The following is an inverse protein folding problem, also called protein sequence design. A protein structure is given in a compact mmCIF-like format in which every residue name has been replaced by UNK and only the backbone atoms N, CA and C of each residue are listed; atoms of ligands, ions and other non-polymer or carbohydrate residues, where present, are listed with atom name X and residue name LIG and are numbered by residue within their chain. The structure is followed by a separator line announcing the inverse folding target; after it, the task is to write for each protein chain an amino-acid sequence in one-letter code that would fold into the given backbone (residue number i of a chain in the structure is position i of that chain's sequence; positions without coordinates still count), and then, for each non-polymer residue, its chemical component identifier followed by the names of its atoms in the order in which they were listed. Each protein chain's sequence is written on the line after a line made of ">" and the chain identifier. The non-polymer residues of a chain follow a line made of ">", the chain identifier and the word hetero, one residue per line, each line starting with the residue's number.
data_IF_167095907809
#
_entry.id   IF_167095907809
#
_cell.length_a   1.000
_cell.length_b   1.000
_cell.length_c   1.000
_cell.angle_alpha   90.00
_cell.angle_beta   90.00
_cell.angle_gamma   90.00
#
_symmetry.space_group_name_H-M   'P 1'
#
loop_
_entity.id
_entity.type
_entity.pdbx_description
1 polymer ?
#
# COMPACT_ATOMS: atom_id res chain seq x y z
N UNK A 1 18.80 -14.15 -23.05
CA UNK A 1 19.58 -12.79 -22.45
C UNK A 1 20.97 -13.25 -21.82
N UNK A 2 22.00 -12.69 -23.00
CA UNK A 2 23.07 -12.20 -22.50
C UNK A 2 23.34 -11.10 -21.59
N UNK A 3 23.81 -11.83 -19.75
CA UNK A 3 24.27 -11.07 -18.88
C UNK A 3 26.20 -10.78 -19.33
N UNK A 4 26.33 -9.62 -19.22
CA UNK A 4 27.53 -9.13 -19.04
C UNK A 4 27.98 -9.14 -17.62
N UNK A 5 29.15 -9.72 -17.72
CA UNK A 5 30.26 -9.32 -16.41
C UNK A 5 30.56 -8.14 -15.86
N UNK A 6 30.49 -7.51 -14.66
CA UNK A 6 30.93 -6.38 -14.21
C UNK A 6 31.91 -6.50 -12.87
N UNK A 7 33.09 -6.84 -13.85
CA UNK A 7 34.02 -6.22 -12.62
C UNK A 7 34.64 -6.77 -11.46
N UNK A 8 35.80 -7.54 -11.74
CA UNK A 8 36.39 -8.14 -10.55
C UNK A 8 36.96 -7.00 -9.26
N UNK A 9 36.92 -7.11 -8.00
CA UNK A 9 37.68 -6.31 -7.20
C UNK A 9 37.84 -7.24 -6.09
N UNK A 10 38.45 -7.90 -5.84
CA UNK A 10 39.93 -8.09 -4.72
C UNK A 10 39.09 -8.38 -3.01
N UNK A 11 39.01 -9.55 -2.75
CA UNK A 11 39.65 -10.28 -2.08
C UNK A 11 39.88 -9.84 -0.16
N UNK A 12 38.24 -9.86 0.26
CA UNK A 12 38.20 -10.37 1.36
C UNK A 12 36.92 -10.71 2.02
N UNK A 13 36.45 -11.96 2.45
CA UNK A 13 35.32 -12.69 2.34
C UNK A 13 34.28 -12.23 3.36
N UNK A 14 33.19 -11.99 2.94
CA UNK A 14 31.93 -12.73 2.90
C UNK A 14 30.83 -12.94 1.63
N UNK A 15 29.90 -13.95 2.06
CA UNK A 15 28.72 -14.39 1.36
C UNK A 15 28.09 -13.26 0.46
N UNK A 16 28.29 -12.37 1.11
CA UNK A 16 27.16 -10.86 0.47
C UNK A 16 27.88 -10.63 -0.82
N UNK A 17 28.62 -10.95 -1.29
CA UNK A 17 29.20 -9.94 -2.36
C UNK A 17 29.19 -10.38 -3.71
N UNK A 18 28.79 -11.31 -4.10
CA UNK A 18 28.83 -11.59 -5.94
C UNK A 18 27.30 -11.57 -6.24
N UNK A 19 26.01 -11.40 -5.65
CA UNK A 19 24.76 -11.58 -6.00
C UNK A 19 23.82 -10.13 -5.76
N UNK A 20 24.32 -9.04 -4.91
CA UNK A 20 23.31 -7.51 -4.70
C UNK A 20 24.71 -6.73 -5.31
N UNK A 21 24.17 -6.01 -6.07
CA UNK A 21 25.33 -4.71 -6.67
C UNK A 21 25.12 -3.90 -5.63
N UNK A 22 26.23 -2.95 -6.06
CA UNK A 22 26.35 -1.33 -4.97
C UNK A 22 25.51 -0.81 -4.60
N UNK A 23 24.81 -0.92 -5.28
CA UNK A 23 23.14 0.08 -5.46
C UNK A 23 22.14 -0.50 -4.24
N UNK A 24 23.00 -1.66 -3.75
CA UNK A 24 21.74 -2.47 -2.47
C UNK A 24 22.61 -2.30 -1.24
N UNK A 25 23.71 -2.26 -1.11
CA UNK A 25 24.61 -2.61 0.07
C UNK A 25 24.51 -2.32 0.75
N UNK A 26 24.13 -0.99 0.99
CA UNK A 26 23.98 0.28 2.20
C UNK A 26 22.47 0.29 2.83
N UNK A 27 21.19 -0.66 2.45
CA UNK A 27 20.31 -1.29 2.36
C UNK A 27 19.34 -2.13 2.81
N UNK A 28 20.44 -3.13 1.70
CA UNK A 28 19.95 -4.79 2.37
C UNK A 28 20.98 -5.83 2.79
N UNK A 29 20.78 -6.28 3.58
CA UNK A 29 21.69 -7.29 4.95
C UNK A 29 20.47 -8.45 4.98
N UNK A 30 21.21 -9.64 4.29
CA UNK A 30 21.27 -10.64 4.55
C UNK A 30 21.52 -11.40 5.83
N UNK A 31 20.50 -12.34 6.63
CA UNK A 31 20.68 -12.82 7.87
C UNK A 31 21.35 -14.28 7.65
N UNK A 32 22.19 -15.06 8.74
CA UNK A 32 22.03 -16.11 8.64
C UNK A 32 21.15 -17.11 8.26
N UNK A 33 19.70 -17.15 8.25
CA UNK A 33 18.95 -18.21 7.71
C UNK A 33 18.81 -17.73 6.18
N UNK A 34 19.47 -16.84 5.61
CA UNK A 34 19.20 -16.87 3.92
C UNK A 34 18.20 -15.98 3.51
N UNK A 35 18.16 -14.63 4.77
CA UNK A 35 16.53 -14.16 4.75
C UNK A 35 17.27 -12.78 4.41
N UNK A 36 16.96 -11.75 3.34
CA UNK A 36 17.15 -10.56 2.76
C UNK A 36 16.30 -9.12 3.68
N UNK A 37 16.77 -8.37 3.90
CA UNK A 37 15.76 -7.60 4.77
C UNK A 37 16.48 -6.18 4.41
N UNK A 38 15.92 -5.78 3.83
CA UNK A 38 15.51 -4.60 2.93
C UNK A 38 15.34 -3.09 4.21
N UNK A 39 16.05 -2.73 4.05
CA UNK A 39 15.50 -1.50 5.23
C UNK A 39 16.36 0.17 5.03
N UNK A 40 15.23 1.08 5.63
CA UNK A 40 15.76 2.18 5.36
C UNK A 40 17.72 2.97 5.64
N UNK A 41 17.90 3.45 4.93
CA UNK A 41 18.91 4.00 4.91
C UNK A 41 19.74 4.08 6.46
N UNK A 42 20.98 3.77 6.95
CA UNK A 42 21.45 4.01 8.25
C UNK A 42 21.49 5.60 8.06
N UNK A 43 21.56 6.64 7.71
CA UNK A 43 21.23 7.98 8.00
C UNK A 43 20.14 7.90 8.84
N UNK A 44 18.86 7.71 7.82
CA UNK A 44 17.69 7.72 8.43
C UNK A 44 17.80 7.01 9.60
N UNK A 45 17.78 5.82 9.86
CA UNK A 45 17.75 5.13 11.07
C UNK A 45 18.67 5.56 12.02
N UNK A 46 19.69 6.32 12.11
CA UNK A 46 20.51 6.82 12.94
C UNK A 46 19.85 8.45 13.16
N UNK A 47 19.38 8.90 12.82
CA UNK A 47 18.44 10.17 12.98
C UNK A 47 16.88 9.44 13.78
N UNK A 48 16.62 8.56 13.36
CA UNK A 48 15.28 7.98 14.14
C UNK A 48 15.34 7.64 15.31
N UNK A 49 17.10 7.37 15.91
CA UNK A 49 17.04 6.83 17.12
C UNK A 49 17.74 8.12 17.82
N UNK A 50 18.44 8.88 16.85
CA UNK A 50 18.01 10.54 17.84
C UNK A 50 16.80 10.88 18.35
N UNK A 51 15.79 10.78 17.83
CA UNK A 51 14.93 10.92 17.81
C UNK A 51 13.92 10.40 18.84
N UNK A 52 14.24 9.23 19.15
CA UNK A 52 13.56 8.21 20.27
C UNK A 52 14.75 8.76 21.90
N UNK A 53 16.11 8.80 21.49
CA UNK A 53 16.46 8.81 22.58
C UNK A 53 16.86 10.33 23.05
N UNK A 54 15.77 11.37 22.47
CA UNK A 54 15.67 12.95 23.00
C UNK A 54 14.03 12.84 22.96
N UNK A 55 13.27 12.61 22.39
CA UNK A 55 11.68 12.87 22.34
C UNK A 55 11.32 11.89 23.72
N UNK A 56 11.79 10.76 23.91
CA UNK A 56 11.46 9.58 24.92
C UNK A 56 11.53 10.00 26.36
N UNK A 57 12.56 10.33 26.43
CA UNK A 57 13.02 11.08 28.16
C UNK A 57 12.20 12.84 28.42
N UNK A 58 12.21 13.34 26.85
CA UNK A 58 11.41 14.56 26.91
C UNK A 58 10.11 14.07 27.13
N UNK A 59 9.72 13.35 26.50
CA UNK A 59 7.95 12.80 26.72
C UNK A 59 8.15 12.40 28.58
N UNK A 60 8.57 11.87 29.16
CA UNK A 60 8.85 11.43 30.74
C UNK A 60 9.14 12.60 31.43
N UNK A 61 9.85 13.15 31.03
CA UNK A 61 9.98 14.99 32.03
C UNK A 61 9.55 15.21 31.71
N UNK A 62 8.33 15.60 30.72
CA UNK A 62 7.31 17.11 30.49
C UNK A 62 6.21 15.92 31.51
N UNK A 63 5.98 14.65 31.00
CA UNK A 63 4.71 14.25 31.65
C UNK A 63 4.74 13.94 33.37
N UNK A 64 6.11 14.08 33.84
CA UNK A 64 6.13 13.50 35.05
C UNK A 64 5.07 14.72 35.80
N UNK A 65 4.86 15.62 35.71
CA UNK A 65 4.35 16.70 36.52
C UNK A 65 3.00 16.55 36.16
N UNK A 66 2.45 16.00 35.54
CA UNK A 66 0.95 15.09 35.56
C UNK A 66 0.38 14.47 36.29
N UNK A 67 1.70 13.62 37.10
CA UNK A 67 1.02 12.63 38.06
C UNK A 67 1.31 13.09 39.90
N UNK A 68 1.53 14.68 39.55
CA UNK A 68 1.50 15.45 40.70
C UNK A 68 0.00 15.80 41.09
N UNK A 69 -0.77 15.42 42.32
CA UNK A 69 -2.31 15.86 42.26
C UNK A 69 -1.82 17.41 42.48
N UNK A 70 -1.10 18.48 42.56
CA UNK A 70 -0.97 19.60 43.32
C UNK A 70 -0.64 20.84 41.88
N UNK A 71 -0.38 19.81 40.64
CA UNK A 71 -0.61 20.45 39.32
C UNK A 71 -1.49 21.49 38.91
N UNK A 72 -1.44 22.84 38.45
CA UNK A 72 -2.47 24.39 38.05
C UNK A 72 -3.03 23.56 36.52
N UNK A 73 -4.02 24.18 36.64
CA UNK A 73 -4.76 23.69 35.02
C UNK A 73 -4.00 24.19 34.05
N UNK A 74 -2.77 25.50 34.10
CA UNK A 74 -2.10 25.83 32.73
C UNK A 74 -1.12 25.04 33.12
N UNK A 75 -0.22 24.46 34.25
CA UNK A 75 1.23 23.18 33.71
C UNK A 75 0.50 22.14 33.12
N UNK A 76 -0.54 21.90 33.42
CA UNK A 76 -1.41 20.83 32.50
C UNK A 76 -1.50 20.73 31.30
N UNK A 77 -1.47 21.81 30.71
CA UNK A 77 -2.06 22.06 29.55
C UNK A 77 -0.70 22.39 28.62
N UNK A 78 0.68 23.40 29.40
CA UNK A 78 1.55 23.32 29.08
C UNK A 78 2.37 21.83 28.42
N UNK A 79 1.99 20.92 29.63
CA UNK A 79 2.77 19.71 29.69
C UNK A 79 1.84 18.78 28.17
N UNK A 80 0.63 19.18 28.01
CA UNK A 80 0.40 18.32 27.09
C UNK A 80 0.78 18.64 25.81
N UNK A 81 1.05 19.67 25.69
CA UNK A 81 1.38 20.55 24.51
C UNK A 81 2.98 20.19 24.03
N UNK A 82 4.21 19.88 25.00
CA UNK A 82 5.29 19.32 24.99
C UNK A 82 4.83 17.77 24.90
N UNK A 83 4.19 17.28 25.78
CA UNK A 83 4.09 15.61 25.62
C UNK A 83 3.62 15.17 23.87
N UNK A 84 2.90 15.83 23.30
CA UNK A 84 2.37 15.69 21.67
C UNK A 84 3.14 16.44 20.75
N UNK A 85 4.14 17.35 21.13
CA UNK A 85 5.40 17.89 20.14
C UNK A 85 6.57 16.80 20.51
N UNK A 86 7.03 15.89 21.42
CA UNK A 86 7.83 15.41 21.65
C UNK A 86 7.44 13.79 20.78
N UNK A 87 5.94 13.38 21.08
CA UNK A 87 5.27 12.54 20.98
C UNK A 87 4.97 12.21 19.33
N UNK A 88 5.23 13.10 18.35
CA UNK A 88 4.82 12.83 17.24
C UNK A 88 6.08 12.62 16.35
N UNK A 89 7.33 13.13 16.84
CA UNK A 89 9.30 12.34 16.48
C UNK A 89 9.14 10.97 16.82
N UNK A 90 8.37 10.59 17.97
CA UNK A 90 8.91 9.31 18.34
C UNK A 90 7.85 8.37 17.40
N UNK A 91 6.68 8.58 17.63
CA UNK A 91 6.20 8.03 16.63
C UNK A 91 6.58 7.93 14.84
N UNK A 92 7.28 8.48 14.80
CA UNK A 92 7.76 8.75 13.30
C UNK A 92 9.24 7.65 13.48
N UNK A 93 10.04 8.09 14.84
CA UNK A 93 11.05 7.59 15.02
C UNK A 93 10.74 6.01 14.47
N UNK A 94 9.92 5.28 15.69
CA UNK A 94 9.32 4.17 15.78
C UNK A 94 8.72 3.20 14.29
N UNK A 95 8.42 4.18 13.68
CA UNK A 95 7.63 4.17 12.45
C UNK A 95 8.81 3.66 11.53
N UNK A 96 9.77 4.79 11.39
CA UNK A 96 11.22 4.57 10.64
C UNK A 96 12.00 3.51 10.49
N UNK A 97 11.97 2.75 12.21
CA UNK A 97 12.90 1.74 12.66
C UNK A 97 11.77 0.43 12.33
N UNK A 98 10.80 0.06 12.25
CA UNK A 98 9.61 -0.80 11.87
C UNK A 98 9.90 -1.34 10.30
N UNK A 99 10.35 0.12 10.00
CA UNK A 99 9.88 -0.55 8.21
C UNK A 99 11.06 -1.19 7.28
N UNK A 100 10.71 -2.13 7.51
CA UNK A 100 11.50 -3.37 6.52
C UNK A 100 10.46 -3.99 5.92
N UNK A 101 11.39 -4.73 4.87
CA UNK A 101 11.07 -5.58 3.83
C UNK A 101 11.84 -6.94 4.04
N UNK A 102 10.92 -8.21 4.13
CA UNK A 102 12.16 -9.27 4.31
C UNK A 102 11.72 -9.97 3.55
N UNK A 103 12.69 -10.36 2.58
CA UNK A 103 12.57 -11.54 1.48
C UNK A 103 13.29 -12.70 1.92
N UNK A 104 12.40 -13.87 1.79
CA UNK A 104 12.32 -15.04 2.11
C UNK A 104 11.73 -16.18 1.21
N UNK A 105 12.30 -17.81 1.68
CA UNK A 105 11.74 -18.54 0.17
C UNK A 105 10.76 -18.37 -0.03
N UNK A 106 9.42 -18.09 1.65
CA UNK A 106 8.24 -18.21 1.33
C UNK A 106 7.46 -16.50 0.47
N UNK A 107 8.14 -16.14 0.75
CA UNK A 107 7.87 -14.31 0.00
C UNK A 107 8.67 -13.50 0.44
N UNK A 108 7.73 -12.24 0.38
CA UNK A 108 7.82 -11.30 0.88
C UNK A 108 7.16 -10.93 2.06
N UNK A 109 7.77 -10.20 2.90
CA UNK A 109 7.03 -9.86 4.32
C UNK A 109 7.39 -8.57 4.47
N UNK A 110 6.79 -7.67 3.97
CA UNK A 110 6.25 -5.68 3.98
C UNK A 110 6.08 -5.70 6.18
N UNK A 111 7.34 -5.22 6.69
CA UNK A 111 6.64 -4.96 7.78
C UNK A 111 6.71 -3.47 7.97
N UNK A 112 5.37 -2.61 8.66
CA UNK A 112 5.15 -1.38 8.84
C UNK A 112 4.80 -1.05 10.00
N UNK A 113 4.40 0.16 10.68
CA UNK A 113 4.15 0.05 12.06
C UNK A 113 3.43 -0.34 12.77
N UNK A 114 2.01 -0.14 12.71
CA UNK A 114 0.69 -1.17 12.75
C UNK A 114 0.92 -2.66 11.91
N UNK A 115 1.09 -3.08 11.04
CA UNK A 115 0.84 -4.33 10.21
C UNK A 115 2.40 -4.80 9.50
N UNK A 116 2.28 -6.24 9.24
CA UNK A 116 3.12 -6.83 8.37
C UNK A 116 2.27 -7.70 7.53
N UNK A 117 2.56 -7.18 6.34
CA UNK A 117 1.95 -7.59 4.77
C UNK A 117 2.78 -8.55 4.39
N UNK A 118 2.57 -9.99 4.12
CA UNK A 118 2.89 -11.24 3.58
C UNK A 118 2.43 -11.15 2.07
N UNK A 119 3.33 -11.42 1.27
CA UNK A 119 2.80 -12.19 -0.25
C UNK A 119 4.03 -13.45 -0.71
N UNK A 120 2.70 -14.46 -1.16
CA UNK A 120 3.95 -15.63 -1.60
C UNK A 120 4.93 -14.89 -3.03
N UNK A 121 5.53 -15.63 -3.27
CA UNK A 121 6.21 -15.37 -4.62
C UNK A 121 5.35 -15.55 -5.87
N UNK A 122 4.62 -16.11 -5.77
CA UNK A 122 3.11 -16.46 -7.01
C UNK A 122 2.87 -15.17 -7.13
N UNK A 123 2.42 -14.33 -6.53
CA UNK A 123 1.88 -13.10 -6.87
C UNK A 123 2.95 -11.40 -7.08
N UNK A 124 4.18 -12.23 -6.64
CA UNK A 124 5.53 -10.85 -6.82
C UNK A 124 5.79 -10.65 -7.57
N UNK A 125 6.88 -11.86 -8.09
CA UNK A 125 8.03 -11.93 -9.06
C UNK A 125 7.87 -11.40 -10.50
N UNK A 126 7.41 -11.34 -11.06
CA UNK A 126 7.16 -10.33 -12.50
C UNK A 126 6.76 -8.93 -12.19
N UNK A 127 6.45 -8.46 -10.91
CA UNK A 127 5.16 -7.48 -10.36
C UNK A 127 6.46 -6.38 -9.78
N UNK A 128 7.35 -6.53 -9.87
CA UNK A 128 8.29 -5.33 -8.96
C UNK A 128 8.67 -4.65 -9.78
N UNK A 129 8.01 -3.22 -9.79
CA UNK A 129 7.99 -1.96 -10.67
C UNK A 129 8.76 -1.02 -9.93
N UNK A 130 9.16 0.17 -10.65
CA UNK A 130 9.64 1.65 -9.73
C UNK A 130 8.06 1.96 -9.51
N UNK A 131 7.66 2.96 -8.49
CA UNK A 131 7.07 4.07 -8.25
C UNK A 131 8.17 5.22 -7.63
N UNK A 132 7.89 5.71 -9.03
CA UNK A 132 8.36 7.14 -8.89
C UNK A 132 7.40 8.26 -8.28
N UNK A 133 7.52 9.14 -6.88
CA UNK A 133 7.00 10.37 -6.81
C UNK A 133 7.44 11.45 -7.82
N UNK A 134 6.69 11.80 -8.72
CA UNK A 134 7.71 12.91 -9.57
C UNK A 134 6.85 13.84 -9.35
N UNK A 135 7.64 15.26 -8.20
CA UNK A 135 7.33 16.44 -7.83
C UNK A 135 7.16 17.40 -8.76
N UNK A 136 7.29 17.17 -10.07
CA UNK A 136 7.51 17.62 -11.18
C UNK A 136 5.96 17.84 -11.93
N UNK A 137 5.13 17.54 -11.42
CA UNK A 137 3.51 18.05 -12.23
C UNK A 137 2.77 19.27 -12.00
N UNK A 138 4.17 20.12 -11.96
CA UNK A 138 3.15 21.47 -11.81
C UNK A 138 3.64 22.37 -12.75
N UNK A 139 3.16 23.06 -13.92
CA UNK A 139 3.49 24.42 -14.48
C UNK A 139 4.53 25.00 -14.66
N UNK A 140 5.05 25.67 -13.26
CA UNK A 140 5.69 26.37 -12.93
C UNK A 140 6.45 26.10 -11.79
N UNK A 141 7.05 25.22 -11.47
CA UNK A 141 8.41 24.30 -10.57
C UNK A 141 9.73 24.69 -11.16
N UNK A 142 10.39 25.18 -10.15
CA UNK A 142 12.00 25.42 -10.43
C UNK A 142 12.60 23.69 -10.47
N UNK A 143 13.26 24.22 -11.83
CA UNK A 143 14.78 22.31 -11.69
C UNK A 143 15.20 22.71 -10.17
N UNK A 144 14.82 21.47 -8.93
CA UNK A 144 15.19 21.50 -8.12
C UNK A 144 15.26 21.05 -7.10
N UNK A 145 13.76 19.82 -6.97
CA UNK A 145 12.91 19.03 -6.22
C UNK A 145 12.86 17.73 -5.73
N UNK A 146 13.10 17.16 -4.79
CA UNK A 146 13.42 15.77 -4.76
C UNK A 146 12.91 15.04 -5.50
N UNK A 147 13.28 14.15 -6.42
CA UNK A 147 12.96 13.29 -6.97
C UNK A 147 13.26 11.99 -6.07
N UNK A 148 12.39 11.14 -5.69
CA UNK A 148 11.94 9.72 -4.88
C UNK A 148 11.40 9.19 -5.49
N UNK A 149 12.11 7.64 -6.26
CA UNK A 149 12.03 6.63 -6.73
C UNK A 149 11.95 5.45 -5.29
N UNK A 150 11.17 4.50 -5.31
CA UNK A 150 10.59 3.74 -4.67
C UNK A 150 10.74 2.40 -5.29
N UNK A 151 11.24 1.06 -4.77
CA UNK A 151 11.06 -0.10 -5.22
C UNK A 151 9.10 -0.46 -5.15
N UNK A 152 8.57 -1.18 -5.55
CA UNK A 152 7.25 -0.90 -5.63
C UNK A 152 6.55 -3.01 -6.07
N UNK A 153 5.55 -3.20 -5.24
CA UNK A 153 5.34 -4.48 -6.32
C UNK A 153 3.71 -3.95 -6.84
N UNK A 154 3.46 -3.84 -7.69
CA UNK A 154 1.80 -3.49 -9.00
C UNK A 154 0.98 -4.76 -8.17
N UNK A 155 -0.15 -4.40 -7.42
CA UNK A 155 -1.29 -5.00 -7.00
C UNK A 155 -2.39 -4.93 -7.99
N UNK A 156 -2.71 -5.86 -9.14
CA UNK A 156 -3.86 -6.04 -9.85
C UNK A 156 -3.13 -5.13 -10.86
N UNK A 157 -3.94 -3.63 -11.05
CA UNK A 157 -3.21 -2.23 -12.02
C UNK A 157 -2.44 -1.53 -11.50
N UNK A 158 -1.81 -1.06 -12.34
CA UNK A 158 -0.74 -0.01 -12.53
C UNK A 158 -0.92 1.01 -11.26
N UNK A 159 -2.28 1.51 -11.03
CA UNK A 159 -2.73 2.49 -10.33
C UNK A 159 -2.52 1.89 -8.81
N UNK A 160 -2.57 0.86 -8.65
CA UNK A 160 -1.99 0.41 -7.22
C UNK A 160 -0.83 -0.39 -6.77
N UNK A 161 0.06 0.21 -6.85
CA UNK A 161 1.46 0.13 -6.34
C UNK A 161 1.58 -0.24 -5.72
N UNK A 162 1.94 -1.34 -4.41
CA UNK A 162 2.12 -1.07 -3.42
C UNK A 162 3.90 -1.29 -2.70
N UNK A 163 4.44 0.09 -2.44
CA UNK A 163 5.52 0.55 -2.17
C UNK A 163 6.09 -0.33 -1.19
N UNK A 164 7.78 -0.61 -1.28
CA UNK A 164 8.12 -1.47 -0.31
C UNK A 164 8.91 -1.01 1.02
N UNK A 165 8.58 -0.92 2.15
CA UNK A 165 9.01 -0.62 3.25
C UNK A 165 10.43 -0.27 3.40
N UNK A 166 11.27 0.69 3.39
CA UNK A 166 12.54 0.53 3.44
C UNK A 166 13.12 0.83 2.41
N UNK A 167 12.66 0.83 1.11
CA UNK A 167 13.05 0.26 0.18
C UNK A 167 13.59 1.68 -0.58
N UNK A 168 13.61 3.19 -0.22
CA UNK A 168 13.19 4.56 -1.00
C UNK A 168 14.87 4.55 -1.19
N UNK A 169 14.76 5.43 -1.90
CA UNK A 169 16.24 4.82 -3.61
C UNK A 169 15.40 6.39 -4.04
N UNK A 170 16.79 7.35 -3.37
CA UNK A 170 16.56 8.75 -3.89
C UNK A 170 16.63 9.61 -2.55
N UNK A 171 17.47 10.74 -2.41
CA UNK A 171 17.99 11.36 -1.73
C UNK A 171 18.98 12.58 -1.78
N UNK A 172 20.22 11.79 -2.43
CA UNK A 172 21.39 12.68 -2.78
C UNK A 172 21.47 13.58 -4.11
N UNK A 173 21.61 14.14 -4.14
CA UNK A 173 21.87 14.62 -5.40
C UNK A 173 22.06 13.67 -6.92
N UNK A 174 21.49 13.91 -7.95
CA UNK A 174 22.06 12.90 -8.73
C UNK A 174 20.69 11.65 -9.55
N UNK A 175 20.89 11.41 -10.47
CA UNK A 175 20.03 10.43 -11.78
C UNK A 175 19.69 9.14 -10.79
N UNK A 176 18.08 9.89 -9.87
CA UNK A 176 17.71 8.32 -8.73
C UNK A 176 16.80 7.24 -9.30
N UNK A 177 16.70 7.70 -10.53
CA UNK A 177 16.19 6.31 -11.13
C UNK A 177 16.72 5.09 -11.83
N UNK A 178 17.97 5.38 -12.71
CA UNK A 178 18.98 4.77 -12.38
C UNK A 178 19.69 3.61 -11.91
N UNK A 179 20.07 4.41 -10.59
CA UNK A 179 20.15 3.53 -9.53
C UNK A 179 18.80 2.82 -8.57
N UNK A 180 17.82 3.05 -8.92
CA UNK A 180 16.46 1.88 -8.34
C UNK A 180 16.21 1.14 -9.71
N UNK A 181 16.51 1.67 -10.96
CA UNK A 181 16.20 0.35 -11.73
C UNK A 181 17.31 -0.83 -11.76
N UNK A 182 18.82 -0.22 -11.42
CA UNK A 182 19.59 -1.22 -10.86
C UNK A 182 19.41 -2.26 -9.73
N UNK A 183 19.25 -1.35 -8.83
CA UNK A 183 18.60 -2.35 -7.41
C UNK A 183 17.77 -3.15 -7.52
N UNK A 184 16.28 -2.83 -8.69
CA UNK A 184 15.24 -3.65 -8.95
C UNK A 184 16.14 -4.95 -9.68
N UNK A 185 17.18 -4.87 -10.72
CA UNK A 185 17.20 -5.99 -11.63
C UNK A 185 18.31 -6.55 -10.44
N UNK A 186 19.27 -6.03 -9.66
CA UNK A 186 20.01 -7.03 -8.60
C UNK A 186 18.85 -7.69 -7.59
N UNK A 187 17.72 -7.10 -6.98
CA UNK A 187 16.47 -7.55 -6.81
C UNK A 187 16.23 -9.37 -7.05
N UNK A 188 15.69 -8.38 -8.56
CA UNK A 188 15.37 -9.60 -9.33
C UNK A 188 16.11 -10.97 -9.83
N UNK A 189 17.37 -10.28 -10.07
CA UNK A 189 18.71 -11.41 -10.10
C UNK A 189 18.96 -12.38 -9.01
N UNK A 190 18.55 -11.56 -7.58
CA UNK A 190 18.84 -12.03 -6.10
C UNK A 190 18.01 -13.42 -5.93
N UNK A 191 16.42 -12.95 -6.50
CA UNK A 191 14.95 -13.90 -5.95
C UNK A 191 15.63 -15.07 -7.52
N UNK A 192 15.92 -15.07 -8.80
CA UNK A 192 16.16 -15.81 -9.50
C UNK A 192 17.25 -17.33 -8.90
N UNK A 193 18.06 -16.46 -8.92
CA UNK A 193 19.58 -17.54 -8.04
C UNK A 193 19.53 -18.24 -6.73
N UNK A 194 18.39 -17.97 -6.20
CA UNK A 194 18.05 -18.40 -4.87
C UNK A 194 17.37 -19.63 -5.07
N UNK A 195 16.08 -19.34 -6.21
CA UNK A 195 15.36 -20.21 -6.86
C UNK A 195 14.02 -20.25 -6.46
N UNK A 196 13.77 -19.20 -5.41
CA UNK A 196 12.50 -18.39 -5.08
C UNK A 196 11.34 -17.93 -5.80
N UNK A 197 11.64 -18.02 -7.41
CA UNK A 197 10.69 -17.77 -8.35
C UNK A 197 9.71 -18.73 -8.50
N UNK A 198 8.40 -18.46 -9.19
CA UNK A 198 7.31 -19.80 -9.29
C UNK A 198 7.98 -20.73 -10.23
N UNK A 199 7.80 -21.70 -10.22
CA UNK A 199 8.68 -22.97 -11.72
C UNK A 199 7.32 -22.85 -12.13
N UNK A 200 7.04 -22.83 -13.56
CA UNK A 200 6.08 -22.83 -14.49
C UNK A 200 5.40 -24.15 -14.15
N UNK A 201 5.35 -24.80 -13.54
CA UNK A 201 4.75 -26.44 -12.86
C UNK A 201 3.83 -25.96 -11.77
N UNK A 202 4.28 -25.19 -10.87
CA UNK A 202 3.66 -24.86 -9.78
C UNK A 202 2.29 -23.90 -9.73
N UNK A 203 2.44 -23.22 -10.97
CA UNK A 203 1.22 -22.17 -11.63
C UNK A 203 0.34 -22.59 -12.40
N UNK A 204 0.72 -24.45 -12.62
CA UNK A 204 -0.48 -24.94 -13.36
C UNK A 204 -1.24 -25.90 -12.58
N UNK A 205 -1.01 -25.57 -11.29
CA UNK A 205 -2.13 -26.84 -10.24
C UNK A 205 -3.22 -25.49 -9.79
N UNK A 206 -5.00 -26.49 -9.79
CA UNK A 206 -5.66 -25.57 -8.69
C UNK A 206 -5.15 -25.40 -7.44
N UNK A 207 -5.52 -24.60 -7.07
CA UNK A 207 -5.36 -23.49 -5.84
C UNK A 207 -6.86 -24.16 -4.93
N UNK A 208 -6.86 -25.76 -4.16
CA UNK A 208 -7.88 -26.12 -3.26
C UNK A 208 -8.46 -24.95 -2.47
N UNK A 209 -7.58 -24.01 -1.72
CA UNK A 209 -8.13 -23.28 -0.57
C UNK A 209 -8.84 -21.99 -1.86
N UNK A 210 -8.88 -21.55 -2.55
CA UNK A 210 -9.50 -20.37 -3.81
C UNK A 210 -10.37 -21.23 -4.35
N UNK A 211 -10.59 -22.68 -5.09
CA UNK A 211 -12.33 -23.65 -4.95
C UNK A 211 -13.25 -23.72 -4.07
N UNK A 212 -12.63 -24.18 -2.88
CA UNK A 212 -13.44 -24.11 -1.63
C UNK A 212 -14.16 -22.66 -0.88
N UNK A 213 -13.06 -21.91 -1.49
CA UNK A 213 -13.88 -19.79 -0.87
C UNK A 213 -14.53 -20.01 -2.04
N UNK A 214 -14.15 -20.48 -3.18
CA UNK A 214 -15.25 -19.84 -4.48
C UNK A 214 -16.90 -20.58 -4.06
N UNK A 215 -16.29 -22.08 -3.63
CA UNK A 215 -17.71 -22.90 -3.42
C UNK A 215 -18.34 -22.07 -1.70
N UNK A 216 -17.75 -21.40 -1.07
CA UNK A 216 -18.76 -20.33 0.04
C UNK A 216 -19.11 -19.19 0.10
N UNK A 217 -19.63 -19.13 -1.23
CA UNK A 217 -20.35 -17.99 -1.25
C UNK A 217 -21.64 -17.79 -0.39
N UNK A 218 -21.05 -16.75 0.08
CA UNK A 218 -23.17 -16.97 0.59
C UNK A 218 -24.30 -16.26 0.43
N UNK A 219 -24.23 -16.73 -0.88
CA UNK A 219 -25.16 -16.30 -1.48
C UNK A 219 -26.63 -16.14 -1.42
N UNK A 220 -27.22 -17.05 -0.60
CA UNK A 220 -28.44 -17.04 -0.14
C UNK A 220 -28.85 -15.78 0.22
N UNK A 221 -28.33 -14.82 1.15
CA UNK A 221 -28.78 -13.81 1.85
C UNK A 221 -28.21 -12.34 0.69
N UNK A 222 -27.32 -12.87 -0.28
CA UNK A 222 -27.57 -11.30 -1.18
C UNK A 222 -28.36 -12.03 -2.37
N UNK A 223 -28.80 -13.71 -2.86
CA UNK A 223 -30.00 -13.25 -3.98
C UNK A 223 -31.53 -13.04 -3.23
N UNK A 224 -31.40 -12.46 -2.31
CA UNK A 224 -32.59 -12.31 -1.53
C UNK A 224 -32.88 -10.70 -1.93
N UNK A 225 -31.57 -9.66 -1.95
CA UNK A 225 -31.67 -8.56 -2.13
C UNK A 225 -31.76 -8.44 -3.47
N UNK A 226 -32.92 -7.12 -4.12
CA UNK A 226 -33.06 -6.12 -4.81
C UNK A 226 -31.98 -5.76 -5.85
N UNK A 227 -31.54 -5.32 -5.02
CA UNK A 227 -30.25 -4.37 -5.02
C UNK A 227 -28.76 -4.86 -4.60
N UNK A 228 -27.83 -5.08 -4.73
CA UNK A 228 -26.62 -5.09 -3.77
C UNK A 228 -25.75 -3.75 -3.72
N UNK A 229 -25.66 -3.21 -2.60
CA UNK A 229 -24.28 -2.16 -2.03
C UNK A 229 -23.38 -2.73 -1.35
N UNK A 230 -22.36 -2.50 -1.98
CA UNK A 230 -20.73 -2.86 -1.20
C UNK A 230 -20.08 -1.60 -0.62
N UNK A 231 -19.62 -1.32 -0.07
CA UNK A 231 -19.33 0.18 1.05
C UNK A 231 -17.90 -0.28 1.58
N UNK A 232 -17.40 -1.04 1.31
CA UNK A 232 -16.41 -1.44 1.96
C UNK A 232 -14.98 -1.02 1.33
N UNK A 233 -14.48 0.16 2.51
CA UNK A 233 -13.49 0.68 1.97
C UNK A 233 -11.94 0.17 1.66
N UNK A 234 -11.34 0.99 0.49
CA UNK A 234 -9.64 0.59 0.30
C UNK A 234 -8.75 0.80 1.59
N UNK A 235 -9.04 -0.49 2.62
CA UNK A 235 -8.34 -0.22 3.89
C UNK A 235 -6.90 0.11 3.72
N UNK A 236 -5.94 -1.03 3.21
CA UNK A 236 -4.64 -0.80 2.54
C UNK A 236 -4.17 0.40 2.35
N UNK A 237 -5.12 1.04 1.10
CA UNK A 237 -4.43 2.20 0.93
C UNK A 237 -4.46 3.50 1.97
N UNK A 238 -5.85 2.97 2.78
CA UNK A 238 -6.13 4.23 4.03
C UNK A 238 -4.72 3.91 5.09
N UNK A 239 -4.52 2.58 5.32
CA UNK A 239 -3.28 1.79 5.96
C UNK A 239 -1.70 2.77 4.84
N UNK A 240 -1.91 2.75 4.13
CA UNK A 240 -1.05 3.08 3.83
C UNK A 240 -0.43 4.31 3.47
N UNK A 241 -1.67 5.53 3.35
CA UNK A 241 -1.56 6.60 2.90
C UNK A 241 -1.48 7.03 4.78
N UNK A 242 -1.93 6.33 5.92
CA UNK A 242 -1.73 6.67 7.12
C UNK A 242 -0.10 6.66 7.82
N UNK A 243 0.53 5.57 7.71
CA UNK A 243 1.72 5.19 7.80
C UNK A 243 2.78 6.07 6.90
N UNK A 244 2.25 6.19 5.37
CA UNK A 244 3.39 6.89 4.83
C UNK A 244 3.47 8.64 5.23
N UNK A 245 3.12 8.96 6.65
CA UNK A 245 3.31 10.30 6.89
C UNK A 245 2.09 11.29 7.08
N UNK A 246 0.81 10.39 6.72
CA UNK A 246 -0.86 10.82 6.90
C UNK A 246 -0.73 10.96 8.00
N UNK A 247 0.02 10.08 9.20
CA UNK A 247 -0.75 9.92 10.67
C UNK A 247 0.50 11.36 11.26
N UNK A 248 1.92 11.62 10.69
CA UNK A 248 2.19 12.44 11.52
C UNK A 248 1.54 13.96 11.24
N UNK A 249 0.92 14.04 9.59
CA UNK A 249 0.43 15.14 9.10
C UNK A 249 -0.90 15.71 10.15
N UNK A 250 -1.90 14.37 10.10
CA UNK A 250 -2.78 14.77 11.27
C UNK A 250 -2.68 15.10 12.55
N UNK A 251 -1.27 14.59 13.17
CA UNK A 251 -1.11 14.37 14.35
C UNK A 251 -0.53 16.15 14.64
N UNK A 252 0.34 16.58 13.54
CA UNK A 252 0.71 18.00 13.44
C UNK A 252 0.08 18.71 12.99
N UNK A 253 -0.93 19.01 12.34
CA UNK A 253 -2.34 19.72 12.06
C UNK A 253 -3.10 19.88 13.01
N UNK A 254 -3.52 18.47 14.33
CA UNK A 254 -4.64 18.70 15.19
C UNK A 254 -3.81 19.68 16.14
N UNK A 255 -2.20 19.25 16.70
CA UNK A 255 -1.22 19.94 17.41
C UNK A 255 -1.29 21.64 17.40
N UNK A 256 -1.16 22.04 16.20
CA UNK A 256 -1.02 23.38 15.42
C UNK A 256 -2.54 23.64 15.73
N UNK A 257 -3.73 23.58 15.82
CA UNK A 257 -5.05 23.87 15.94
C UNK A 257 -5.19 23.61 17.81
N UNK A 258 -4.78 22.93 18.29
CA UNK A 258 -4.78 22.94 20.13
C UNK A 258 -3.96 23.71 20.21
N UNK A 259 -2.43 24.27 19.72
CA UNK A 259 -2.20 25.47 19.99
C UNK A 259 -2.65 27.00 19.60
N UNK A 260 -3.13 26.95 18.72
CA UNK A 260 -4.31 28.58 18.23
C UNK A 260 -5.73 28.37 19.11
N UNK A 261 -6.20 27.15 19.25
CA UNK A 261 -6.93 27.63 20.08
C UNK A 261 -6.94 28.05 21.78
N UNK A 262 -5.85 27.31 22.12
CA UNK A 262 -5.46 27.54 23.90
C UNK A 262 -5.37 29.01 23.51
N UNK A 263 -4.54 30.11 23.00
CA UNK A 263 -4.15 31.33 22.69
C UNK A 263 -5.57 32.35 22.87
N UNK A 264 -6.32 31.84 21.87
CA UNK A 264 -7.82 32.73 21.53
C UNK A 264 -8.84 32.23 22.77
N UNK A 265 -9.06 31.23 23.22
CA UNK A 265 -9.54 30.90 23.69
C UNK A 265 -9.83 30.79 25.68
N UNK A 266 -8.38 30.59 25.92
CA UNK A 266 -8.13 30.21 27.30
C UNK A 266 -7.31 30.79 28.08
N UNK A 267 -6.90 31.94 27.18
CA UNK A 267 -5.79 32.69 27.41
C UNK A 267 -6.48 34.08 27.78
N UNK A 268 -5.98 34.13 29.76
CA UNK A 268 -6.76 35.55 30.73
C UNK A 268 -6.16 36.71 30.21
N UNK A 269 -4.91 36.52 29.72
CA UNK A 269 -4.30 37.97 29.89
C UNK A 269 -4.84 38.92 28.39
N UNK A 270 -5.24 40.04 28.13
CA UNK A 270 -4.99 40.38 27.30
C UNK A 270 -3.94 40.27 26.08
N UNK A 271 -4.52 39.90 24.92
CA UNK A 271 -3.31 38.96 24.15
C UNK A 271 -3.01 40.29 23.30
N UNK A 272 -1.75 40.59 22.31
CA UNK A 272 -1.57 41.19 21.86
C UNK A 272 -2.03 41.26 20.34
N UNK A 273 -2.28 42.27 19.51
CA UNK A 273 -3.01 41.56 18.55
C UNK A 273 -1.91 41.14 17.49
N UNK A 274 -0.19 40.90 17.75
CA UNK A 274 0.61 39.49 17.19
C UNK A 274 0.19 38.60 18.02
N UNK A 275 -0.22 38.15 18.87
CA UNK A 275 -0.59 36.85 19.56
C UNK A 275 -1.89 36.54 18.63
N UNK A 276 -3.28 37.14 18.82
CA UNK A 276 -3.84 36.71 17.84
C UNK A 276 -3.71 36.31 16.36
N UNK A 277 -2.60 37.58 15.62
CA UNK A 277 -2.49 37.38 14.48
C UNK A 277 -1.93 35.65 14.14
N UNK A 278 -1.37 35.43 15.25
CA UNK A 278 -0.55 33.85 15.47
C UNK A 278 -1.30 33.25 15.71
N UNK A 279 -2.00 33.14 16.32
CA UNK A 279 -3.27 32.30 17.11
C UNK A 279 -4.55 31.72 15.71
N UNK A 280 -4.86 32.50 14.71
CA UNK A 280 -5.53 32.66 14.04
C UNK A 280 -4.82 31.93 12.67
N UNK A 281 -3.57 32.63 12.31
CA UNK A 281 -2.92 31.43 11.67
C UNK A 281 -2.44 29.92 11.63
N UNK A 282 -2.11 29.44 13.42
CA UNK A 282 -2.16 28.33 13.32
C UNK A 282 -3.31 27.79 13.47
N UNK A 283 -5.27 27.89 13.51
CA UNK A 283 -6.47 28.02 12.88
C UNK A 283 -6.05 27.29 12.06
N UNK A 284 -5.78 28.03 11.19
CA UNK A 284 -5.81 28.18 9.69
C UNK A 284 -4.82 26.82 9.24
N UNK A 285 -3.62 27.03 9.40
CA UNK A 285 -2.55 25.92 9.31
C UNK A 285 -3.26 24.74 9.71
N UNK A 286 -3.67 24.33 10.91
CA UNK A 286 -3.95 23.04 11.20
C UNK A 286 -4.87 22.39 10.10
N UNK A 287 -6.01 22.80 9.57
CA UNK A 287 -7.02 22.21 8.67
C UNK A 287 -5.80 21.80 7.52
N UNK A 288 -4.75 23.02 6.66
CA UNK A 288 -4.89 23.32 5.72
C UNK A 288 -3.42 21.42 5.45
N UNK A 289 -2.99 21.47 6.80
CA UNK A 289 -1.54 20.34 6.75
C UNK A 289 -2.54 19.27 7.00
N UNK A 290 -4.08 18.64 7.25
CA UNK A 290 -4.80 17.90 7.45
C UNK A 290 -5.58 17.34 6.01
N UNK A 291 -5.76 18.55 5.44
CA UNK A 291 -6.47 18.23 4.06
C UNK A 291 -6.41 17.26 3.32
N UNK A 292 -5.06 17.18 2.95
CA UNK A 292 -4.44 16.25 1.66
C UNK A 292 -4.33 15.21 2.18
N UNK A 293 -4.03 14.49 3.65
CA UNK A 293 -4.16 12.95 4.07
C UNK A 293 -5.23 12.96 3.94
N UNK A 294 -6.77 13.37 4.85
CA UNK A 294 -8.02 13.67 4.79
C UNK A 294 -8.36 13.14 3.55
N UNK A 295 -8.47 14.27 1.98
CA UNK A 295 -8.99 13.90 1.40
C UNK A 295 -8.40 12.63 0.33
N UNK A 296 -7.04 12.13 0.74
CA UNK A 296 -6.91 10.62 0.10
C UNK A 296 -7.40 9.67 0.60
N UNK A 297 -7.85 9.88 1.95
CA UNK A 297 -8.50 8.63 2.96
C UNK A 297 -10.05 9.11 2.29
N UNK A 298 -10.63 10.22 1.62
CA UNK A 298 -11.96 9.89 1.62
C UNK A 298 -12.14 9.31 -0.04
N UNK A 299 -10.87 9.45 -0.88
CA UNK A 299 -11.10 8.92 -1.97
C UNK A 299 -11.27 7.32 -1.87
N UNK A 300 -10.83 6.94 -0.54
CA UNK A 300 -10.90 5.26 -0.72
C UNK A 300 -12.21 4.81 -0.37
N UNK A 301 -12.92 5.69 0.06
CA UNK A 301 -14.53 4.98 0.22
C UNK A 301 -15.64 4.91 -0.48
N UNK A 302 -15.43 4.53 -1.55
CA UNK A 302 -16.16 4.35 -3.21
C UNK A 302 -17.36 3.28 -2.74
N UNK A 303 -18.63 3.58 -3.15
CA UNK A 303 -19.53 2.80 -3.69
C UNK A 303 -19.73 2.09 -4.22
N UNK A 304 -19.73 0.77 -3.98
CA UNK A 304 -20.27 -0.37 -5.71
C UNK A 304 -21.57 -0.30 -5.47
N UNK A 305 -22.24 -0.30 -6.42
CA UNK A 305 -23.45 -0.90 -6.94
C UNK A 305 -23.98 -1.98 -7.58
N UNK A 306 -24.64 -2.98 -7.53
CA UNK A 306 -24.76 -3.92 -8.37
C UNK A 306 -25.89 -3.57 -8.69
N UNK A 307 -26.94 -2.97 -9.69
CA UNK A 307 -28.16 -3.58 -10.26
C UNK A 307 -28.82 -4.21 -11.64
N UNK A 308 -29.59 -4.56 -11.95
CA UNK A 308 -30.13 -5.37 -13.17
C UNK A 308 -29.55 -4.56 -14.29
N UNK A 309 -29.49 -3.48 -14.74
CA UNK A 309 -28.85 -2.59 -15.45
C UNK A 309 -27.30 -2.54 -15.75
N UNK A 310 -26.61 -3.00 -14.46
CA UNK A 310 -25.15 -3.09 -14.64
C UNK A 310 -24.41 -2.75 -13.04
N UNK A 311 -23.13 -2.81 -13.02
CA UNK A 311 -22.45 -2.71 -11.90
C UNK A 311 -21.70 -1.31 -12.02
N UNK A 312 -21.77 -0.14 -10.74
CA UNK A 312 -21.52 1.02 -10.51
C UNK A 312 -20.08 1.07 -9.86
N UNK A 313 -19.31 1.60 -9.99
CA UNK A 313 -18.05 1.59 -8.99
C UNK A 313 -18.21 3.22 -8.70
N UNK A 314 -18.40 3.90 -7.98
CA UNK A 314 -18.72 5.30 -7.77
C UNK A 314 -19.16 6.02 -8.88
N UNK A 315 -18.35 7.25 -9.78
CA UNK A 315 -18.72 8.00 -10.67
C UNK A 315 -19.04 6.54 -11.91
N UNK A 316 -18.04 5.54 -12.09
CA UNK A 316 -17.84 4.76 -13.57
C UNK A 316 -18.81 3.72 -12.63
N UNK A 317 -19.60 3.43 -14.26
CA UNK A 317 -20.47 2.01 -14.48
C UNK A 317 -20.30 1.10 -16.03
N UNK A 318 -20.27 -0.05 -15.61
CA UNK A 318 -19.78 -1.26 -16.53
C UNK A 318 -21.34 -1.31 -16.71
N UNK A 319 -21.40 -2.24 -18.27
CA UNK A 319 -22.04 -3.61 -17.90
C UNK A 319 -21.92 -4.47 -17.62
N UNK A 320 -22.91 -5.42 -17.55
CA UNK A 320 -22.82 -6.81 -17.14
C UNK A 320 -21.92 -7.84 -17.92
N UNK A 321 -20.78 -8.62 -17.85
CA UNK A 321 -19.94 -9.00 -18.82
C UNK A 321 -21.00 -10.23 -18.70
N UNK A 322 -20.67 -10.77 -20.38
CA UNK A 322 -21.09 -11.57 -20.99
C UNK A 322 -20.65 -12.97 -20.36
N UNK A 323 -19.58 -13.45 -19.82
CA UNK A 323 -19.38 -14.75 -18.70
C UNK A 323 -18.40 -14.03 -17.77
N UNK A 324 -18.99 -15.53 -16.50
CA UNK A 324 -17.91 -15.09 -15.50
C UNK A 324 -16.36 -14.74 -15.34
N UNK A 325 -15.88 -15.37 -16.33
CA UNK A 325 -14.59 -14.68 -16.53
C UNK A 325 -14.38 -13.11 -16.41
N UNK A 326 -15.39 -12.33 -17.03
CA UNK A 326 -15.27 -11.29 -17.03
C UNK A 326 -15.60 -10.63 -15.89
N UNK A 327 -15.38 -11.06 -14.41
CA UNK A 327 -15.29 -11.00 -13.04
C UNK A 327 -14.44 -11.80 -12.91
N UNK A 328 -13.35 -10.85 -12.11
CA UNK A 328 -11.80 -11.70 -11.70
C UNK A 328 -11.21 -10.92 -10.21
N UNK A 329 -10.41 -11.52 -9.69
CA UNK A 329 -9.58 -11.04 -8.52
C UNK A 329 -8.14 -10.62 -8.91
N UNK A 330 -7.88 -9.88 -9.12
CA UNK A 330 -6.53 -9.19 -9.16
C UNK A 330 -5.37 -9.16 -7.81
N UNK A 331 -4.87 -9.01 -7.44
CA UNK A 331 -4.00 -8.74 -6.49
C UNK A 331 -5.12 -9.15 -5.29
N UNK A 332 -5.71 -7.96 -4.26
CA UNK A 332 -7.00 -7.83 -3.05
C UNK A 332 -7.88 -7.25 -4.10
N UNK A 333 -8.14 -6.61 -4.88
CA UNK A 333 -9.52 -6.38 -5.69
C UNK A 333 -9.86 -7.33 -6.59
N UNK A 334 -11.57 -7.02 -6.70
CA UNK A 334 -12.24 -7.57 -7.65
C UNK A 334 -12.17 -6.26 -9.10
N UNK A 335 -12.51 -7.07 -10.19
CA UNK A 335 -12.35 -6.26 -11.55
C UNK A 335 -13.32 -6.41 -12.39
N UNK A 336 -13.91 -5.92 -13.45
CA UNK A 336 -15.20 -6.39 -14.20
C UNK A 336 -14.15 -5.85 -15.65
N UNK A 337 -14.81 -6.60 -16.59
CA UNK A 337 -14.12 -6.42 -18.18
C UNK A 337 -15.15 -5.72 -18.30
N UNK A 338 -14.85 -5.19 -19.69
CA UNK A 338 -15.91 -4.31 -20.36
C UNK A 338 -15.76 -4.85 -21.68
N UNK A 339 -16.46 -4.81 -22.51
CA UNK A 339 -16.65 -5.76 -24.03
C UNK A 339 -15.34 -5.47 -24.92
N UNK A 340 -14.88 -3.97 -24.83
CA UNK A 340 -13.65 -3.34 -25.24
C UNK A 340 -12.04 -3.94 -24.86
N UNK A 341 -12.00 -4.91 -24.04
CA UNK A 341 -11.04 -5.71 -23.00
C UNK A 341 -10.26 -4.27 -21.93
N UNK A 342 -11.19 -3.20 -21.51
CA UNK A 342 -10.42 -2.71 -20.66
C UNK A 342 -11.32 -3.28 -19.32
N UNK A 343 -10.47 -2.94 -18.29
CA UNK A 343 -10.94 -3.25 -16.97
C UNK A 343 -11.61 -2.12 -15.75
N UNK A 344 -12.33 -2.58 -15.21
CA UNK A 344 -12.71 -1.28 -14.08
C UNK A 344 -12.64 -2.06 -12.39
N UNK A 345 -11.93 -1.39 -11.83
CA UNK A 345 -11.99 -1.86 -10.14
C UNK A 345 -12.96 -1.70 -9.74
N UNK A 346 -13.36 -2.51 -8.38
CA UNK A 346 -14.40 -2.53 -7.78
C UNK A 346 -14.03 -2.15 -6.78
N UNK A 347 -12.92 -0.57 -6.79
CA UNK A 347 -12.83 -0.45 -5.56
C UNK A 347 -14.05 -0.32 -3.87
N UNK A 348 -14.83 -0.04 -4.25
CA UNK A 348 -16.04 -0.38 -3.16
C UNK A 348 -16.35 -2.20 -2.29
N UNK A 349 -16.03 -3.09 -3.50
CA UNK A 349 -16.13 -4.42 -3.12
C UNK A 349 -14.87 -5.10 -2.25
N UNK A 350 -14.10 -4.39 -1.99
CA UNK A 350 -13.06 -4.90 -1.26
C UNK A 350 -13.17 -5.76 0.10
N UNK A 351 -12.24 -6.29 0.78
CA UNK A 351 -12.26 -6.71 2.60
C UNK A 351 -11.45 -6.23 3.19
N UNK A 352 -11.87 -6.05 4.08
CA UNK A 352 -11.23 -5.37 5.64
C UNK A 352 -10.13 -6.04 6.35
N UNK A 353 -10.19 -7.15 6.44
CA UNK A 353 -9.23 -7.93 7.03
C UNK A 353 -9.02 -9.34 7.23
N UNK A 354 -7.56 -9.82 7.07
CA UNK A 354 -6.78 -11.25 6.73
C UNK A 354 -5.54 -10.91 6.47
N UNK A 355 -4.90 -12.00 6.27
CA UNK A 355 -3.52 -12.51 5.79
C UNK A 355 -3.93 -12.20 4.27
N UNK A 356 -3.13 -11.67 3.31
CA UNK A 356 -3.40 -12.20 1.85
C UNK A 356 -4.31 -12.95 1.07
N UNK A 357 -3.36 -14.42 1.71
CA UNK A 357 -4.69 -15.52 1.17
C UNK A 357 -6.07 -15.20 1.53
N UNK A 358 -6.60 -15.11 2.72
CA UNK A 358 -7.58 -14.97 3.76
C UNK A 358 -8.51 -13.69 2.26
N UNK A 359 -7.65 -12.74 2.27
CA UNK A 359 -8.86 -11.83 1.67
C UNK A 359 -8.88 -11.96 0.76
N UNK A 360 -8.08 -12.75 -0.29
CA UNK A 360 -8.00 -13.12 -1.82
C UNK A 360 -9.52 -14.33 -1.80
N UNK A 361 -9.21 -15.26 -0.52
CA UNK A 361 -10.13 -16.29 -0.86
C UNK A 361 -11.79 -15.23 -0.74
N UNK A 362 -11.94 -14.34 0.30
CA UNK A 362 -13.06 -13.63 1.08
C UNK A 362 -13.52 -13.05 -1.02
N UNK A 363 -12.70 -12.35 -1.26
CA UNK A 363 -12.23 -11.61 -2.83
C UNK A 363 -13.18 -12.27 -3.66
N UNK A 364 -12.76 -13.62 -3.57
CA UNK A 364 -13.41 -14.84 -4.73
C UNK A 364 -14.62 -15.52 -4.87
N UNK A 365 -14.82 -15.08 -3.35
CA UNK A 365 -16.48 -15.46 -2.97
C UNK A 365 -17.11 -14.69 -2.81
N UNK A 366 -16.56 -13.54 -3.03
CA UNK A 366 -17.92 -12.11 -3.38
C UNK A 366 -18.06 -11.74 -4.61
N UNK A 367 -17.15 -11.82 -5.43
CA UNK A 367 -16.76 -11.74 -6.99
C UNK A 367 -17.81 -13.19 -7.43
N UNK A 368 -17.96 -14.28 -6.67
CA UNK A 368 -18.90 -15.49 -7.29
C UNK A 368 -20.25 -14.96 -6.55
N UNK A 369 -20.64 -14.35 -5.72
CA UNK A 369 -21.73 -13.82 -5.32
C UNK A 369 -22.33 -12.63 -6.28
N UNK A 370 -21.45 -12.54 -6.69
CA UNK A 370 -21.52 -11.20 -7.64
C UNK A 370 -22.25 -11.48 -8.73
N UNK A 371 -21.51 -12.33 -9.33
CA UNK A 371 -21.92 -12.79 -10.71
C UNK A 371 -23.27 -13.87 -10.32
N UNK A 372 -23.42 -14.32 -9.37
CA UNK A 372 -24.75 -15.37 -8.81
C UNK A 372 -25.93 -14.61 -9.28
N UNK A 373 -25.58 -13.27 -8.54
CA UNK A 373 -26.79 -12.78 -8.21
C UNK A 373 -27.19 -12.06 -9.30
N UNK A 374 -26.57 -11.41 -10.44
CA UNK A 374 -26.47 -11.11 -12.14
C UNK A 374 -27.37 -11.88 -12.71
N UNK A 375 -27.07 -13.44 -12.36
CA UNK A 375 -27.62 -14.66 -13.47
C UNK A 375 -29.08 -14.21 -12.18
N UNK A 376 -29.06 -14.54 -11.42
CA UNK A 376 -30.96 -15.27 -10.76
C UNK A 376 -31.68 -13.69 -11.25
N UNK A 377 -30.78 -12.52 -11.29
CA UNK A 377 -31.80 -11.79 -11.54
C UNK A 377 -32.33 -11.62 -12.93
N UNK A 378 -31.69 -12.30 -13.84
CA UNK A 378 -31.56 -12.17 -15.51
C UNK A 378 -30.88 -11.22 -15.79
N UNK A 379 -29.61 -10.69 -15.23
CA UNK A 379 -29.38 -9.03 -15.65
C UNK A 379 -28.03 -9.88 -16.68
N UNK A 380 -27.60 -10.78 -16.29
CA UNK A 380 -26.58 -11.77 -16.74
C UNK A 380 -27.13 -13.16 -17.15
N UNK A 381 -26.21 -13.85 -18.07
CA UNK A 381 -26.03 -15.45 -18.37
C UNK A 381 -24.76 -15.91 -18.97
N UNK A 382 -24.74 -17.10 -18.85
CA UNK A 382 -23.23 -17.20 -18.70
C UNK A 382 -23.36 -17.64 -20.78
N UNK A 383 -22.50 -17.22 -21.29
CA UNK A 383 -22.78 -16.99 -22.61
C UNK A 383 -21.28 -17.96 -23.14
N UNK A 384 -19.86 -17.96 -22.22
CA UNK A 384 -18.44 -18.76 -22.89
C UNK A 384 -18.09 -17.70 -23.39
N UNK A 385 -18.35 -16.44 -23.81
CA UNK A 385 -17.03 -15.59 -24.48
C UNK A 385 -16.10 -15.38 -23.80
N UNK A 386 -15.15 -15.07 -24.40
CA UNK A 386 -13.84 -14.99 -23.79
C UNK A 386 -13.52 -13.30 -24.10
N UNK A 387 -13.54 -11.92 -23.37
CA UNK A 387 -12.60 -11.35 -23.51
C UNK A 387 -11.65 -11.08 -23.43
N UNK A 388 -10.60 -10.88 -23.72
CA UNK A 388 -9.00 -10.67 -23.62
C UNK A 388 -9.05 -8.95 -22.90
N UNK A 389 -7.93 -9.14 -22.04
CA UNK A 389 -7.46 -7.86 -21.44
C UNK A 389 -6.49 -6.88 -22.47
N UNK A 390 -6.94 -5.38 -22.44
CA UNK A 390 -5.72 -5.04 -23.50
C UNK A 390 -4.33 -4.77 -22.55
N UNK A 391 -4.41 -4.84 -21.41
CA UNK A 391 -3.26 -5.08 -20.82
C UNK A 391 -2.61 -6.56 -20.17
N UNK A 392 -1.42 -6.80 -20.49
CA UNK A 392 -1.06 -8.13 -20.55
C UNK A 392 -0.71 -8.97 -19.16
N UNK A 393 -0.13 -7.53 -18.39
CA UNK A 393 0.00 -7.99 -16.77
C UNK A 393 -1.25 -8.52 -16.25
N UNK A 394 -2.54 -8.02 -16.11
CA UNK A 394 -3.77 -8.14 -16.42
C UNK A 394 -4.31 -9.07 -16.71
N UNK A 395 -3.93 -9.51 -17.92
CA UNK A 395 -4.77 -11.21 -18.49
C UNK A 395 -3.97 -11.58 -17.93
N UNK A 396 -2.78 -11.66 -17.61
CA UNK A 396 -2.07 -13.10 -16.59
C UNK A 396 -2.52 -13.33 -15.64
N UNK A 397 -2.59 -11.83 -14.55
CA UNK A 397 -3.65 -11.93 -13.28
C UNK A 397 -4.58 -13.06 -13.23
N UNK A 398 -5.51 -12.52 -14.35
CA UNK A 398 -6.96 -13.33 -14.41
C UNK A 398 -6.86 -14.51 -14.70
N UNK A 399 -5.68 -15.45 -16.11
CA UNK A 399 -5.55 -16.29 -16.28
C UNK A 399 -4.87 -17.34 -15.16
N UNK A 400 -4.04 -16.57 -14.01
CA UNK A 400 -3.40 -17.49 -12.26
C UNK A 400 -4.59 -17.43 -11.70
N UNK A 401 -6.02 -16.66 -12.15
CA UNK A 401 -6.42 -17.09 -11.07
C UNK A 401 -7.61 -18.16 -11.83
N UNK A 402 -7.59 -17.72 -12.76
CA UNK A 402 -8.72 -18.91 -13.46
C UNK A 402 -8.42 -19.98 -13.09
N UNK A 403 -7.03 -20.36 -13.50
CA UNK A 403 -6.28 -21.48 -13.12
C UNK A 403 -6.49 -22.05 -11.87
N UNK A 404 -6.36 -21.08 -10.77
CA UNK A 404 -6.42 -21.34 -9.11
C UNK A 404 -7.77 -21.53 -8.67
N UNK A 405 -8.90 -21.67 -9.72
CA UNK A 405 -10.67 -21.65 -9.28
C UNK A 405 -10.77 -22.58 -9.63
N UNK A 406 -10.07 -23.43 -10.50
CA UNK A 406 -11.00 -24.47 -11.66
C UNK A 406 -11.47 -24.14 -12.94
N UNK A 407 -11.16 -22.36 -13.22
CA UNK A 407 -11.89 -22.35 -14.28
C UNK A 407 -11.32 -22.83 -15.71
N UNK A 408 -11.61 -23.09 -16.86
CA UNK A 408 -10.89 -23.57 -18.38
C UNK A 408 -10.98 -22.08 -18.41
N UNK A 409 -8.92 -22.24 -18.59
CA UNK A 409 -8.34 -21.07 -19.49
C UNK A 409 -8.49 -21.69 -21.13
N UNK A 410 -9.49 -20.77 -21.63
CA UNK A 410 -8.96 -21.15 -23.16
C UNK A 410 -7.83 -21.08 -23.22
N UNK A 411 -6.77 -21.53 -23.91
CA UNK A 411 -5.35 -21.90 -24.52
C UNK A 411 -5.22 -20.32 -25.47
N UNK A 412 -4.17 -20.11 -25.09
CA UNK A 412 -3.66 -19.15 -26.33
C UNK A 412 -3.40 -19.22 -27.56
N UNK A 413 -4.32 -19.51 -28.43
CA UNK A 413 -4.20 -20.19 -29.69
C UNK A 413 -5.50 -20.88 -30.27
N UNK A 414 -6.42 -20.93 -29.74
CA UNK A 414 -8.55 -21.06 -30.50
C UNK A 414 -8.93 -20.02 -30.89
N UNK A 415 -8.45 -19.77 -32.41
CA UNK A 415 -9.90 -19.15 -32.58
C UNK A 415 -11.11 -19.28 -32.28
N UNK A 416 -11.95 -18.02 -31.95
CA UNK A 416 -13.75 -18.08 -31.70
C UNK A 416 -14.33 -18.72 -32.51
#
# INVERSE_FOLDING_TARGET
>A
MEWQDNGLSDGRGDLFDETLGQSMRWRATETSDGRLLLRRSVVIRCCALVALVVGVPGMIYNALPLMSPYITEHEVKDTMAVVIMFGIPVVWAINVLRRQTVLSKDGIAMRRLLFTERRPWESVASRLTLSTLDLTEGPSSPSGFIERTRIAIENGDGDDAIRLPGCVIGMTWGKSRDRASAAVRDLQYYIYARGWGVSEDAAVSEAPHLVEARGRHGAEKTLQRSRLVLCTPVWRRIKEHLCNGGLFLIGMGVLVMVIGGQQLFFETKPLSGSDIAFAVFCLLLGPVTMAYPLHKIYGCFQRVVVDERGIRAGRRSCVWPESRSGLFVAGDRIFVVHGNGRHLALDGAGVTWGSFQRRQEQLVARCEAIWLWGVAHGATRETGRYVPLGNAGMQEEREILERGIGLAVPHRGQPA
#
